data_IF_177868405156
#
_entry.id   IF_177868405156
#
_cell.length_a   1.000
_cell.length_b   1.000
_cell.length_c   1.000
_cell.angle_alpha   90.00
_cell.angle_beta   90.00
_cell.angle_gamma   90.00
#
_symmetry.space_group_name_H-M   'P 1'
#
loop_
_entity.id
_entity.type
_entity.pdbx_description
1 polymer ?
#
# COMPACT_ATOMS: atom_id res chain seq x y z
N UNK A 1 2.36 -22.51 3.30
CA UNK A 1 2.74 -22.05 2.01
C UNK A 1 2.61 -23.46 0.35
N UNK A 2 1.90 -23.66 -0.80
CA UNK A 2 1.87 -23.83 -1.51
C UNK A 2 3.51 -23.89 -1.99
N UNK A 3 4.20 -24.57 -2.55
CA UNK A 3 6.03 -24.05 -3.08
C UNK A 3 4.95 -24.03 -4.82
N UNK A 4 5.15 -22.67 -5.24
CA UNK A 4 5.21 -22.23 -6.54
C UNK A 4 6.55 -23.01 -7.21
N UNK A 5 6.26 -22.82 -8.16
CA UNK A 5 7.52 -23.35 -9.81
C UNK A 5 8.33 -22.11 -9.51
N UNK A 6 9.51 -21.84 -10.18
CA UNK A 6 9.74 -20.96 -10.80
C UNK A 6 9.14 -20.24 -11.73
N UNK A 7 8.66 -21.11 -12.22
CA UNK A 7 7.66 -20.44 -13.68
C UNK A 7 6.40 -19.66 -13.04
N UNK A 8 5.89 -20.57 -11.82
CA UNK A 8 4.48 -20.11 -11.50
C UNK A 8 4.94 -18.60 -10.72
N UNK A 9 6.11 -18.55 -10.08
CA UNK A 9 6.62 -17.71 -9.52
C UNK A 9 6.81 -16.23 -10.43
N UNK A 10 7.64 -16.39 -11.57
CA UNK A 10 7.64 -15.36 -12.48
C UNK A 10 6.37 -15.09 -13.36
N UNK A 11 5.73 -15.85 -13.43
CA UNK A 11 3.85 -15.67 -14.19
C UNK A 11 3.24 -14.45 -12.80
N UNK A 12 3.41 -15.17 -12.03
CA UNK A 12 2.37 -14.39 -10.73
C UNK A 12 3.21 -12.91 -10.38
N UNK A 13 4.70 -12.68 -10.64
CA UNK A 13 5.17 -11.84 -10.45
C UNK A 13 4.97 -10.45 -11.42
N UNK A 14 4.81 -10.89 -12.70
CA UNK A 14 4.51 -9.81 -13.80
C UNK A 14 3.18 -9.99 -13.62
N UNK A 15 1.96 -10.10 -13.61
CA UNK A 15 1.13 -10.13 -13.63
C UNK A 15 0.57 -9.24 -12.64
N UNK A 16 1.12 -9.30 -11.39
CA UNK A 16 0.98 -8.51 -10.38
C UNK A 16 1.81 -7.20 -10.81
N UNK A 17 2.45 -6.89 -11.08
CA UNK A 17 3.16 -5.72 -11.96
C UNK A 17 2.52 -5.08 -12.93
N UNK A 18 2.05 -5.69 -13.44
CA UNK A 18 1.08 -5.57 -15.01
C UNK A 18 -0.22 -5.13 -14.52
N UNK A 19 -0.50 -5.12 -13.35
CA UNK A 19 -1.74 -5.19 -12.55
C UNK A 19 -1.80 -3.84 -11.67
N UNK A 20 -0.37 -3.99 -11.12
CA UNK A 20 -0.49 -2.49 -10.55
C UNK A 20 -0.14 -1.26 -11.17
N UNK A 21 0.46 -1.56 -12.26
CA UNK A 21 0.56 -0.52 -13.38
C UNK A 21 -0.85 -0.33 -14.41
N UNK A 22 -1.58 -1.34 -14.68
CA UNK A 22 -2.64 -1.02 -15.36
C UNK A 22 -4.14 -0.90 -14.58
N UNK A 23 -4.14 -1.14 -13.55
CA UNK A 23 -5.40 -1.42 -12.77
C UNK A 23 -6.56 -2.82 -13.79
N UNK A 24 -6.12 -3.37 -14.68
CA UNK A 24 -6.60 -4.25 -15.72
C UNK A 24 -6.49 -5.18 -15.35
N UNK A 25 -7.78 -6.42 -15.76
CA UNK A 25 -7.28 -7.67 -15.74
C UNK A 25 -6.61 -8.29 -16.85
N UNK A 26 -4.92 -9.24 -16.01
CA UNK A 26 -4.25 -9.37 -17.24
C UNK A 26 -4.51 -10.77 -17.82
N UNK A 27 -4.14 -11.13 -19.18
CA UNK A 27 -4.33 -12.35 -20.00
C UNK A 27 -2.80 -12.69 -20.12
N UNK A 28 -2.66 -13.79 -20.78
CA UNK A 28 -1.42 -14.58 -21.07
C UNK A 28 -1.00 -14.07 -22.24
N UNK A 29 -1.22 -13.20 -22.99
CA UNK A 29 -0.65 -12.39 -24.25
C UNK A 29 -0.08 -11.04 -23.81
N UNK A 30 -0.93 -10.51 -22.96
CA UNK A 30 0.15 -9.20 -22.44
C UNK A 30 1.30 -9.68 -21.87
N UNK A 31 1.13 -10.76 -20.77
CA UNK A 31 2.21 -11.34 -20.12
C UNK A 31 3.36 -11.56 -20.85
N UNK A 32 2.81 -12.27 -21.92
CA UNK A 32 4.14 -13.29 -22.98
C UNK A 32 4.58 -12.14 -23.52
N UNK A 33 4.06 -10.76 -24.49
CA UNK A 33 4.92 -9.53 -25.21
C UNK A 33 5.40 -8.42 -24.29
N UNK A 34 5.54 -8.33 -22.81
CA UNK A 34 5.75 -7.72 -22.36
C UNK A 34 6.69 -7.86 -21.16
N UNK A 35 7.06 -9.24 -20.66
CA UNK A 35 7.49 -9.93 -19.31
C UNK A 35 8.51 -10.61 -19.80
N UNK A 36 8.94 -10.60 -21.22
CA UNK A 36 9.92 -11.50 -21.56
C UNK A 36 9.79 -13.18 -20.96
N UNK A 37 8.84 -13.43 -20.71
CA UNK A 37 8.68 -15.07 -20.09
C UNK A 37 9.18 -16.35 -20.79
N UNK A 38 10.27 -17.02 -20.85
CA UNK A 38 10.00 -18.28 -21.96
C UNK A 38 9.35 -19.27 -22.01
N UNK A 39 7.97 -18.78 -21.72
CA UNK A 39 6.66 -19.40 -22.49
C UNK A 39 5.53 -19.31 -23.12
N UNK A 40 4.94 -19.98 -24.18
CA UNK A 40 3.91 -20.12 -24.81
C UNK A 40 2.30 -18.88 -24.64
N UNK A 41 2.14 -18.20 -24.72
CA UNK A 41 0.39 -17.60 -23.93
C UNK A 41 -0.18 -19.06 -23.72
N UNK A 42 -0.56 -20.52 -24.27
CA UNK A 42 -1.14 -21.27 -23.75
C UNK A 42 -0.80 -21.68 -22.64
N UNK A 43 0.60 -22.15 -22.51
CA UNK A 43 1.34 -22.55 -21.29
C UNK A 43 1.34 -21.34 -20.42
N UNK A 44 1.52 -20.11 -20.22
CA UNK A 44 0.68 -19.32 -19.71
C UNK A 44 -0.45 -18.74 -19.11
N UNK A 45 -1.69 -19.29 -19.54
CA UNK A 45 -2.83 -19.51 -19.86
C UNK A 45 -3.10 -20.46 -18.28
N UNK A 46 -2.64 -21.81 -18.66
CA UNK A 46 -2.54 -23.10 -18.01
C UNK A 46 -1.81 -22.53 -16.54
N UNK A 47 -0.79 -22.29 -16.54
CA UNK A 47 -0.42 -21.79 -15.51
C UNK A 47 -1.14 -20.71 -14.19
N UNK A 48 -1.56 -19.66 -15.12
CA UNK A 48 -2.59 -19.02 -14.45
C UNK A 48 -3.98 -19.69 -13.84
N UNK A 49 -4.64 -20.77 -14.60
CA UNK A 49 -5.60 -21.64 -13.89
C UNK A 49 -5.28 -22.19 -12.76
N UNK A 50 -3.91 -22.91 -12.69
CA UNK A 50 -3.57 -23.44 -11.38
C UNK A 50 -2.86 -22.58 -10.27
N UNK A 51 -2.71 -21.11 -10.19
CA UNK A 51 -2.37 -20.61 -9.58
C UNK A 51 -3.69 -20.15 -9.04
N UNK A 52 -4.92 -19.90 -10.15
CA UNK A 52 -6.28 -19.48 -9.57
C UNK A 52 -6.74 -20.84 -8.92
N UNK A 53 -6.51 -21.76 -9.24
CA UNK A 53 -6.83 -23.14 -8.59
C UNK A 53 -6.31 -23.03 -6.80
N UNK A 54 -4.83 -22.45 -6.90
CA UNK A 54 -4.03 -22.39 -5.82
C UNK A 54 -4.80 -21.05 -4.96
N UNK A 55 -5.21 -20.14 -5.07
CA UNK A 55 -5.82 -19.06 -4.58
C UNK A 55 -5.22 -17.73 -4.50
N UNK A 56 -4.57 -17.61 -5.53
CA UNK A 56 -3.52 -16.50 -5.65
C UNK A 56 -4.07 -15.48 -6.49
N UNK A 57 -4.91 -16.50 -7.93
CA UNK A 57 -4.86 -15.39 -8.76
C UNK A 57 -6.90 -15.59 -8.93
N UNK A 58 -7.10 -14.55 -9.23
CA UNK A 58 -9.12 -14.61 -10.02
C UNK A 58 -9.65 -14.51 -10.82
N UNK A 59 -10.15 -15.28 -11.11
CA UNK A 59 -10.91 -15.07 -12.86
C UNK A 59 -11.72 -13.51 -12.56
N UNK A 60 -11.59 -12.67 -13.70
CA UNK A 60 -13.09 -11.59 -13.81
C UNK A 60 -14.12 -12.05 -14.59
N UNK A 61 -15.13 -11.47 -14.05
CA UNK A 61 -16.28 -11.71 -15.30
C UNK A 61 -15.71 -12.17 -16.94
N UNK A 62 -14.88 -11.27 -17.24
CA UNK A 62 -14.26 -10.99 -18.82
C UNK A 62 -13.04 -12.31 -18.88
N UNK A 63 -13.63 -12.97 -20.08
CA UNK A 63 -13.34 -14.58 -19.82
C UNK A 63 -11.72 -14.87 -20.24
N UNK A 64 -11.12 -13.85 -20.49
CA UNK A 64 -9.19 -13.91 -20.77
C UNK A 64 -8.42 -13.35 -19.53
N UNK A 65 -8.85 -12.76 -18.89
CA UNK A 65 -8.20 -11.67 -17.74
C UNK A 65 -8.25 -12.45 -16.42
N UNK A 66 -7.18 -12.46 -15.60
CA UNK A 66 -7.10 -12.98 -14.14
C UNK A 66 -6.48 -11.45 -13.45
N UNK A 67 -6.99 -11.79 -12.49
CA UNK A 67 -6.42 -10.14 -11.45
C UNK A 67 -6.04 -11.21 -9.42
N UNK A 68 -4.70 -10.55 -9.34
CA UNK A 68 -4.44 -10.89 -8.17
C UNK A 68 -5.49 -10.79 -6.68
N UNK A 69 -5.53 -12.10 -5.90
CA UNK A 69 -6.50 -11.62 -4.55
C UNK A 69 -5.18 -11.49 -3.44
N UNK A 70 -6.09 -11.15 -2.59
CA UNK A 70 -5.17 -10.61 -1.14
C UNK A 70 -3.86 -11.53 -0.72
N UNK A 71 -4.38 -12.90 -1.21
CA UNK A 71 -3.41 -13.49 -0.74
C UNK A 71 -2.01 -13.74 -1.77
N UNK A 72 -2.59 -12.98 -3.20
CA UNK A 72 -1.36 -12.94 -4.23
C UNK A 72 -0.51 -12.14 -4.01
N UNK A 73 -1.28 -11.03 -3.68
CA UNK A 73 -0.61 -9.54 -3.21
C UNK A 73 0.07 -9.31 -2.58
N UNK A 74 -0.10 -10.01 -1.49
CA UNK A 74 0.57 -10.73 0.14
C UNK A 74 1.90 -11.58 -0.07
N UNK A 75 1.76 -12.48 -0.87
CA UNK A 75 2.83 -13.13 -1.36
C UNK A 75 4.33 -12.30 -2.30
N UNK A 76 3.48 -11.79 -2.70
CA UNK A 76 4.32 -10.42 -4.17
C UNK A 76 4.95 -9.67 -3.14
N UNK A 77 4.49 -9.21 -1.92
CA UNK A 77 5.25 -7.92 -1.13
C UNK A 77 6.24 -8.60 -0.21
N UNK A 78 5.79 -10.04 0.38
CA UNK A 78 6.62 -10.09 1.09
C UNK A 78 8.23 -11.19 0.16
N UNK A 79 7.93 -11.69 -1.00
CA UNK A 79 8.76 -12.55 -1.35
C UNK A 79 9.03 -12.03 -3.08
N UNK A 80 8.26 -11.17 -3.79
CA UNK A 80 8.91 -10.94 -4.93
C UNK A 80 9.33 -9.45 -5.38
N UNK A 81 8.85 -8.26 -4.56
CA UNK A 81 8.53 -7.30 -4.45
C UNK A 81 9.94 -6.67 -4.21
N UNK A 82 10.94 -5.68 -5.00
CA UNK A 82 12.52 -5.26 -4.64
C UNK A 82 11.56 -4.10 -4.21
N UNK A 83 12.52 -3.49 -2.88
CA UNK A 83 12.06 -2.40 -2.50
C UNK A 83 12.55 -1.17 -3.70
N UNK A 84 12.35 0.14 -3.97
CA UNK A 84 13.17 1.30 -4.20
C UNK A 84 14.09 1.85 -3.32
N UNK A 85 14.61 2.08 -3.79
CA UNK A 85 15.71 3.17 -2.34
C UNK A 85 15.26 4.72 -2.66
N UNK A 86 15.05 5.47 -1.97
CA UNK A 86 14.80 6.84 -1.68
C UNK A 86 16.30 7.46 -2.43
N UNK A 87 15.61 8.36 -3.40
CA UNK A 87 17.46 8.89 -3.32
C UNK A 87 18.03 10.03 -2.48
N UNK A 88 19.33 9.74 -2.05
CA UNK A 88 19.42 11.02 -1.51
C UNK A 88 19.06 12.20 -1.45
N UNK A 89 18.80 12.81 -2.67
CA UNK A 89 18.14 14.19 -2.62
C UNK A 89 16.70 14.01 -2.42
N UNK A 90 16.17 13.27 -2.55
CA UNK A 90 14.55 12.75 -2.03
C UNK A 90 14.34 12.93 -0.29
N UNK A 91 15.39 12.32 0.52
CA UNK A 91 15.53 12.54 2.33
C UNK A 91 15.76 13.65 2.28
N UNK A 92 16.72 14.52 1.56
CA UNK A 92 17.09 15.94 2.17
C UNK A 92 15.95 16.99 1.91
N UNK A 93 15.42 16.57 0.61
CA UNK A 93 14.58 17.50 0.12
C UNK A 93 12.85 17.29 1.24
N UNK A 94 12.94 16.29 1.82
CA UNK A 94 11.49 15.93 2.56
C UNK A 94 12.40 16.50 3.75
N UNK A 95 13.26 16.17 4.33
CA UNK A 95 13.83 16.69 5.87
C UNK A 95 13.41 18.03 5.97
N UNK A 96 14.26 18.85 5.31
CA UNK A 96 14.37 20.48 4.80
C UNK A 96 12.67 20.90 5.17
N UNK A 97 12.12 20.38 4.34
CA UNK A 97 10.27 20.76 4.65
C UNK A 97 9.85 20.87 5.84
N UNK A 98 10.06 19.98 6.49
CA UNK A 98 9.22 19.91 8.03
C UNK A 98 10.57 19.94 9.11
N UNK A 99 11.82 20.30 8.88
CA UNK A 99 12.43 20.92 9.88
C UNK A 99 12.05 22.11 10.40
N UNK A 100 11.43 22.98 9.63
CA UNK A 100 10.96 23.97 10.63
C UNK A 100 9.93 24.09 11.60
N UNK A 101 9.18 23.09 11.02
CA UNK A 101 7.99 22.58 12.44
C UNK A 101 7.94 21.57 13.57
N UNK A 102 9.81 21.13 13.52
CA UNK A 102 10.29 20.14 14.85
C UNK A 102 9.77 20.18 16.08
N UNK A 103 9.75 21.48 16.39
CA UNK A 103 8.92 21.97 17.73
C UNK A 103 7.32 22.00 18.04
N UNK A 104 6.68 22.09 16.55
CA UNK A 104 5.37 22.14 17.01
C UNK A 104 4.36 20.69 15.74
N UNK A 105 4.62 19.84 17.23
CA UNK A 105 4.07 18.85 17.24
C UNK A 105 2.74 18.73 15.43
N UNK A 106 2.08 19.26 15.95
CA UNK A 106 0.27 19.05 14.98
C UNK A 106 0.57 19.71 13.76
N UNK A 107 1.65 20.93 13.74
CA UNK A 107 2.19 21.26 12.66
C UNK A 107 2.83 20.59 12.06
N UNK A 108 3.74 19.63 12.29
CA UNK A 108 5.18 18.85 11.68
C UNK A 108 4.03 17.86 11.34
N UNK A 109 2.95 16.91 11.62
CA UNK A 109 2.84 15.62 11.58
C UNK A 109 2.00 16.21 10.75
N UNK A 110 1.06 17.34 10.37
CA UNK A 110 0.05 17.80 9.23
C UNK A 110 1.13 17.77 7.98
N UNK A 111 2.00 18.51 8.69
CA UNK A 111 2.93 18.87 6.77
C UNK A 111 3.94 17.28 6.27
N UNK A 112 3.88 16.53 7.38
CA UNK A 112 4.82 14.79 7.15
C UNK A 112 3.39 13.99 6.36
N UNK A 113 2.36 14.29 7.19
CA UNK A 113 1.18 13.16 6.46
C UNK A 113 0.69 14.07 4.98
N UNK A 114 1.17 15.43 5.13
CA UNK A 114 0.48 16.10 3.41
C UNK A 114 1.93 15.43 2.41
N UNK A 115 2.92 15.60 3.11
CA UNK A 115 3.91 15.62 2.45
C UNK A 115 4.00 13.83 1.60
N UNK A 116 3.55 12.96 2.80
CA UNK A 116 3.46 11.85 2.42
C UNK A 116 2.31 11.41 0.76
N UNK A 117 1.01 12.21 1.26
CA UNK A 117 0.01 11.62 0.26
C UNK A 117 0.66 12.23 -1.24
N UNK A 118 1.43 13.41 -0.96
CA UNK A 118 1.99 14.23 -2.32
C UNK A 118 2.54 13.15 -2.97
N UNK A 119 3.56 12.22 -2.32
CA UNK A 119 4.72 11.71 -2.69
C UNK A 119 4.10 10.37 -2.87
N UNK A 120 3.40 9.28 -2.37
CA UNK A 120 2.61 8.21 -2.74
C UNK A 120 1.76 8.37 -3.71
N UNK A 121 0.84 9.52 -3.77
CA UNK A 121 -0.16 9.78 -4.89
C UNK A 121 -1.12 9.01 -4.51
N UNK A 122 -1.69 8.86 -2.45
CA UNK A 122 -2.31 8.28 -2.20
C UNK A 122 -2.77 8.87 -1.06
N UNK A 123 -3.84 8.82 -0.56
CA UNK A 123 -4.50 8.78 1.31
C UNK A 123 -3.40 8.41 1.63
N UNK A 124 -3.13 10.38 2.64
CA UNK A 124 -1.61 9.66 3.50
C UNK A 124 -2.54 9.85 4.99
N UNK A 125 -2.91 9.01 6.40
CA UNK A 125 -3.19 9.25 7.47
C UNK A 125 -1.83 9.32 8.58
N UNK A 126 -1.65 10.03 9.37
CA UNK A 126 -1.16 10.11 11.02
C UNK A 126 -2.19 10.26 11.97
N UNK A 127 -1.68 9.41 12.82
CA UNK A 127 -2.66 8.90 14.43
C UNK A 127 -1.52 9.17 15.01
N UNK A 128 -2.18 9.61 16.46
CA UNK A 128 -1.31 10.02 18.31
C UNK A 128 -2.21 8.83 19.22
N UNK A 129 -1.35 8.89 20.15
CA UNK A 129 -1.90 8.01 20.94
C UNK A 129 -2.68 9.11 21.65
N UNK A 130 -2.98 10.33 21.95
CA UNK A 130 -3.78 11.79 22.04
C UNK A 130 -4.43 11.66 21.35
N UNK A 131 -5.36 10.96 20.59
CA UNK A 131 -6.09 10.96 19.76
C UNK A 131 -6.21 12.01 18.11
N UNK A 132 -5.08 12.00 17.94
CA UNK A 132 -4.93 13.49 16.78
C UNK A 132 -5.11 12.11 15.80
N UNK A 133 -5.86 13.17 15.05
CA UNK A 133 -5.61 12.12 13.51
C UNK A 133 -5.67 13.54 12.17
N UNK A 134 -4.55 12.93 11.62
CA UNK A 134 -4.40 13.73 10.46
C UNK A 134 -4.43 13.07 9.17
N UNK A 135 -4.68 13.00 8.09
CA UNK A 135 -5.44 13.29 7.02
C UNK A 135 -4.98 14.06 5.71
N UNK A 136 -4.68 13.42 4.54
CA UNK A 136 -3.91 14.20 3.29
C UNK A 136 -4.14 13.53 2.11
N UNK A 137 -4.44 13.83 1.17
CA UNK A 137 -4.27 13.06 -0.71
C UNK A 137 -5.87 12.68 -0.73
N UNK A 138 -6.90 13.25 -0.22
CA UNK A 138 -8.42 12.43 -1.20
C UNK A 138 -8.48 12.65 -2.48
N UNK A 139 -7.85 13.65 -2.89
CA UNK A 139 -7.96 13.94 -4.61
C UNK A 139 -7.43 13.05 -4.75
N UNK A 140 -6.05 12.79 -4.88
CA UNK A 140 -5.20 11.66 -5.42
C UNK A 140 -5.68 10.03 -5.69
N UNK A 141 -6.95 9.60 -4.16
CA UNK A 141 -7.84 8.95 -4.65
C UNK A 141 -8.63 8.88 -5.83
N UNK A 142 -8.96 9.92 -6.24
CA UNK A 142 -10.04 10.51 -6.83
C UNK A 142 -9.56 10.16 -8.40
N UNK A 143 -8.14 10.30 -8.76
CA UNK A 143 -7.23 10.21 -10.19
C UNK A 143 -7.05 8.25 -10.14
N UNK A 144 -7.66 7.56 -9.08
CA UNK A 144 -7.45 6.24 -9.63
C UNK A 144 -8.83 5.51 -9.58
N UNK A 145 -9.12 4.32 -11.11
CA UNK A 145 -9.95 3.74 -11.47
C UNK A 145 -10.93 3.50 -10.25
N UNK A 146 -10.72 2.62 -9.53
CA UNK A 146 -11.34 1.91 -8.27
C UNK A 146 -12.33 3.11 -8.00
N UNK A 147 -11.97 3.99 -7.84
CA UNK A 147 -12.73 5.40 -7.12
C UNK A 147 -13.59 6.07 -7.61
N UNK A 148 -13.98 5.63 -8.91
CA UNK A 148 -14.53 6.35 -10.17
C UNK A 148 -16.05 5.15 -9.79
N UNK A 149 -15.96 4.20 -9.06
CA UNK A 149 -17.46 3.82 -8.23
C UNK A 149 -17.66 4.36 -6.96
N UNK A 150 -18.93 4.93 -6.58
CA UNK A 150 -19.56 6.29 -6.40
C UNK A 150 -19.15 5.65 -4.64
N UNK A 151 -19.82 4.13 -4.88
CA UNK A 151 -19.68 3.05 -3.23
C UNK A 151 -18.40 3.06 -2.54
N UNK A 152 -17.50 2.46 -3.67
CA UNK A 152 -16.25 2.01 -2.96
C UNK A 152 -16.09 3.76 -2.27
N UNK A 153 -15.72 4.46 -3.12
CA UNK A 153 -15.28 6.14 -3.04
C UNK A 153 -16.06 6.53 -1.26
N UNK A 154 -17.24 6.31 -1.49
CA UNK A 154 -17.74 6.60 -0.04
C UNK A 154 -17.94 5.47 0.92
N UNK A 155 -17.57 4.58 1.11
CA UNK A 155 -17.45 3.48 1.80
C UNK A 155 -15.81 4.11 2.25
N UNK A 156 -14.89 4.35 1.24
CA UNK A 156 -13.41 5.06 2.17
C UNK A 156 -13.90 5.72 2.82
N UNK A 157 -14.10 7.22 2.32
CA UNK A 157 -14.51 8.31 3.12
C UNK A 157 -15.03 8.30 4.20
N UNK A 158 -16.40 7.30 4.66
CA UNK A 158 -16.90 7.08 6.09
C UNK A 158 -16.34 6.30 7.03
N UNK A 159 -15.77 5.60 6.08
CA UNK A 159 -13.94 4.93 7.31
C UNK A 159 -13.62 5.80 7.33
N UNK A 160 -12.69 7.14 6.34
CA UNK A 160 -11.79 8.11 7.13
C UNK A 160 -12.67 9.15 8.06
N UNK A 161 -13.50 9.20 7.90
CA UNK A 161 -14.65 10.11 8.86
C UNK A 161 -14.54 9.60 10.43
N UNK A 162 -14.23 8.04 10.66
CA UNK A 162 -13.92 7.84 11.58
C UNK A 162 -12.96 7.49 12.13
N UNK A 163 -12.54 8.18 12.79
CA UNK A 163 -10.59 8.24 12.67
C UNK A 163 -10.44 7.13 14.06
N UNK A 164 -11.51 6.86 14.63
CA UNK A 164 -11.67 6.19 15.92
C UNK A 164 -11.14 4.17 15.31
N UNK A 165 -12.09 3.86 14.01
CA UNK A 165 -12.30 2.76 13.47
C UNK A 165 -10.31 2.57 12.71
N UNK A 166 -10.28 3.76 11.74
CA UNK A 166 -8.70 4.15 11.66
C UNK A 166 -7.49 3.28 13.06
N UNK A 167 -8.06 3.94 13.78
CA UNK A 167 -6.93 3.88 14.64
C UNK A 167 -7.12 2.29 15.43
N UNK A 168 -8.08 2.04 15.63
CA UNK A 168 -8.36 0.69 15.69
C UNK A 168 -7.56 -0.61 14.80
N UNK A 169 -7.65 -0.41 13.58
CA UNK A 169 -6.72 -1.10 12.10
C UNK A 169 -5.13 -1.31 13.28
N UNK A 170 -4.73 -0.40 13.90
CA UNK A 170 -3.03 0.04 14.01
C UNK A 170 -2.93 -0.89 15.71
N UNK A 171 -3.89 -1.08 16.42
CA UNK A 171 -3.73 -1.39 18.02
C UNK A 171 -3.97 -2.71 17.82
N UNK A 172 -3.70 -3.81 16.97
CA UNK A 172 -3.88 -5.66 16.47
C UNK A 172 -2.00 -5.97 16.57
N UNK A 173 -0.74 -4.90 16.38
CA UNK A 173 0.35 -4.95 16.30
C UNK A 173 1.27 -4.67 17.13
N UNK A 174 2.23 -5.71 17.40
CA UNK A 174 3.51 -5.28 18.43
C UNK A 174 4.73 -4.66 18.43
N UNK A 175 4.86 -4.75 16.68
CA UNK A 175 6.46 -4.82 16.15
C UNK A 175 6.02 -3.21 15.68
N UNK A 176 7.36 -1.95 16.61
CA UNK A 176 7.31 -1.26 16.12
C UNK A 176 8.39 -0.88 14.50
N UNK A 177 8.73 -1.49 14.45
CA UNK A 177 9.96 -1.73 13.48
C UNK A 177 9.42 -2.16 12.11
N UNK A 178 8.45 -3.05 11.72
CA UNK A 178 7.74 -3.30 11.27
C UNK A 178 6.69 -2.93 9.94
N UNK A 179 7.06 -2.72 8.67
CA UNK A 179 5.74 -2.26 7.73
C UNK A 179 4.75 -3.47 7.91
N UNK A 180 3.94 -2.75 8.59
CA UNK A 180 2.48 -3.11 8.70
C UNK A 180 1.60 -3.25 7.05
N UNK A 181 0.94 -3.88 6.64
CA UNK A 181 0.49 -4.11 5.07
C UNK A 181 -1.09 -5.12 5.55
N UNK A 182 -2.46 -4.15 5.47
CA UNK A 182 -3.48 -5.26 5.35
C UNK A 182 -4.49 -4.68 3.99
N UNK A 183 -4.77 -5.78 3.96
CA UNK A 183 -5.56 -5.96 2.39
C UNK A 183 -6.75 -7.10 2.27
N UNK A 184 -8.07 -5.90 1.73
CA UNK A 184 -8.93 -6.15 1.35
C UNK A 184 -9.80 -6.46 2.54
N UNK A 185 -10.27 -7.32 3.41
CA UNK A 185 -11.36 -8.32 4.54
C UNK A 185 -10.38 -7.76 5.82
N UNK A 186 -8.95 -8.11 5.91
CA UNK A 186 -7.88 -7.53 7.06
C UNK A 186 -8.32 -5.71 7.66
N UNK A 187 -8.89 -5.11 6.47
CA UNK A 187 -9.09 -3.88 7.27
C UNK A 187 -10.48 -4.17 7.79
N UNK A 188 -11.10 -5.16 7.68
CA UNK A 188 -12.60 -5.01 8.68
C UNK A 188 -13.69 -4.86 7.95
N UNK A 189 -14.67 -5.07 8.33
CA UNK A 189 -16.37 -4.80 7.57
C UNK A 189 -16.46 -3.18 7.32
N UNK A 190 -16.32 -2.22 7.84
CA UNK A 190 -16.39 -0.89 7.28
C UNK A 190 -15.21 -0.16 6.15
N UNK A 191 -14.54 -1.37 5.91
CA UNK A 191 -13.63 -0.49 5.13
C UNK A 191 -13.39 -2.50 4.08
N UNK A 192 -14.62 -2.64 3.66
CA UNK A 192 -15.16 -4.27 2.65
C UNK A 192 -14.71 -3.94 1.37
N UNK A 193 -13.91 -2.45 0.84
CA UNK A 193 -13.88 -2.85 -0.51
C UNK A 193 -12.07 -3.38 -1.07
N UNK A 194 -11.45 -2.87 -2.23
CA UNK A 194 -10.95 -3.52 -2.47
C UNK A 194 -9.08 -2.78 -2.20
N UNK A 195 -9.36 -2.60 -1.31
CA UNK A 195 -8.58 -1.85 -0.35
C UNK A 195 -7.27 -1.89 0.19
N UNK A 196 -6.11 -1.37 0.37
CA UNK A 196 -4.67 -1.56 0.76
C UNK A 196 -4.27 -0.46 1.39
N UNK A 197 -3.39 -0.79 2.67
CA UNK A 197 -3.65 -0.30 3.98
C UNK A 197 -1.78 -0.20 4.08
N UNK A 198 -0.99 0.58 3.93
CA UNK A 198 0.67 0.42 4.05
C UNK A 198 0.95 1.43 5.22
N UNK A 199 1.09 1.08 6.81
CA UNK A 199 1.47 1.71 7.86
C UNK A 199 2.92 1.50 8.52
N UNK A 200 3.06 2.38 9.42
CA UNK A 200 4.49 2.24 10.32
C UNK A 200 4.22 2.72 11.42
N UNK A 201 4.83 2.10 12.79
CA UNK A 201 4.21 2.70 14.25
C UNK A 201 5.39 3.66 14.19
N UNK A 202 5.35 4.81 14.93
CA UNK A 202 6.33 5.72 15.01
C UNK A 202 6.44 6.08 16.66
N UNK A 203 7.47 5.86 17.40
CA UNK A 203 7.83 6.33 18.74
C UNK A 203 8.60 7.59 18.26
N UNK A 204 7.95 8.68 19.72
CA UNK A 204 9.02 10.15 19.90
C UNK A 204 9.40 9.79 21.25
N UNK A 205 10.96 10.34 21.41
CA UNK A 205 11.55 10.60 22.93
C UNK A 205 10.54 10.98 23.97
N UNK A 206 9.67 11.64 24.18
CA UNK A 206 8.23 12.23 24.92
C UNK A 206 7.13 11.62 25.11
N UNK A 207 7.17 10.19 24.73
CA UNK A 207 6.33 9.06 24.28
C UNK A 207 4.78 9.80 23.97
N UNK A 208 4.71 10.04 22.87
CA UNK A 208 4.08 10.51 22.05
C UNK A 208 4.34 9.26 21.04
N UNK A 209 3.53 8.22 20.61
CA UNK A 209 3.66 7.18 19.94
C UNK A 209 2.43 7.25 18.94
N UNK A 210 2.24 6.67 17.52
CA UNK A 210 1.63 7.24 16.84
C UNK A 210 1.73 5.72 15.83
N UNK A 211 0.76 6.43 14.34
CA UNK A 211 1.07 5.52 13.21
C UNK A 211 0.84 6.69 12.26
N UNK A 212 1.77 6.11 11.31
CA UNK A 212 1.98 6.97 9.73
C UNK A 212 1.76 5.77 8.29
N UNK A 213 0.52 6.05 7.66
CA UNK A 213 0.65 5.11 6.61
C UNK A 213 -0.18 5.89 5.47
N UNK A 214 -0.12 5.08 4.90
CA UNK A 214 -0.82 5.32 3.19
C UNK A 214 -2.18 4.47 2.81
N UNK A 215 -3.26 4.49 2.91
CA UNK A 215 -4.64 4.20 2.15
C UNK A 215 -4.70 4.20 0.41
N UNK A 216 -5.11 3.42 0.12
CA UNK A 216 -5.49 3.33 -1.28
C UNK A 216 -6.44 2.12 -2.04
N UNK A 217 -6.08 1.56 -2.85
CA UNK A 217 -6.26 0.32 -3.80
C UNK A 217 -5.38 -0.62 -3.58
N UNK A 218 -5.98 -2.06 -3.59
CA UNK A 218 -5.24 -3.14 -3.12
C UNK A 218 -3.87 -3.22 -3.83
N UNK A 219 -3.68 -2.99 -5.36
CA UNK A 219 -3.00 -2.82 -5.81
C UNK A 219 -1.65 -1.57 -6.08
N UNK A 220 -1.93 -0.66 -4.33
CA UNK A 220 -1.15 0.00 -4.28
C UNK A 220 0.59 -0.19 -4.94
N UNK A 221 1.31 0.67 -5.34
CA UNK A 221 3.03 0.35 -6.19
C UNK A 221 3.58 0.11 -4.70
N UNK A 222 3.65 -0.90 -4.33
CA UNK A 222 4.35 -1.34 -3.24
C UNK A 222 5.54 -1.19 -3.56
N UNK A 223 6.60 -1.68 -4.41
CA UNK A 223 7.84 -0.96 -4.52
C UNK A 223 8.11 0.16 -4.04
N UNK A 224 7.21 1.18 -4.41
CA UNK A 224 7.63 2.43 -3.84
C UNK A 224 7.15 2.78 -2.67
N UNK A 225 5.44 2.81 -1.76
CA UNK A 225 5.21 2.93 -1.05
C UNK A 225 5.37 2.45 0.38
N UNK A 226 6.23 1.43 0.39
CA UNK A 226 6.86 0.36 1.53
C UNK A 226 7.85 1.26 2.30
N UNK A 227 9.07 1.31 1.34
CA UNK A 227 10.08 2.20 1.51
C UNK A 227 10.05 3.65 1.97
N UNK A 228 9.03 4.34 1.45
CA UNK A 228 8.53 5.72 1.38
C UNK A 228 7.66 6.08 2.86
N UNK A 229 6.86 5.11 3.45
CA UNK A 229 6.17 5.09 4.74
C UNK A 229 7.02 4.81 5.77
N UNK A 230 8.58 3.71 5.55
CA UNK A 230 9.46 3.42 6.13
C UNK A 230 10.26 4.33 6.42
N UNK A 231 10.87 5.09 5.57
CA UNK A 231 11.20 6.32 5.85
C UNK A 231 10.56 7.86 6.42
N UNK A 232 9.14 7.81 6.10
CA UNK A 232 8.49 8.75 7.26
C UNK A 232 8.18 8.66 8.14
N UNK A 233 7.82 7.34 8.57
CA UNK A 233 8.18 6.78 10.20
C UNK A 233 9.47 6.83 10.53
N UNK A 234 10.24 6.94 10.06
CA UNK A 234 12.09 7.04 10.82
C UNK A 234 12.25 8.96 10.79
N UNK A 235 11.75 9.83 9.93
CA UNK A 235 11.97 11.04 9.57
C UNK A 235 11.04 11.38 11.15
N UNK A 236 9.75 11.18 12.08
CA UNK A 236 9.19 11.51 12.64
C UNK A 236 9.85 11.17 14.02
N UNK A 237 10.56 9.94 14.00
CA UNK A 237 11.38 9.83 15.04
C UNK A 237 12.50 9.54 15.16
N UNK A 238 13.25 10.39 14.28
CA UNK A 238 14.15 11.12 14.14
C UNK A 238 14.34 12.69 14.33
N UNK A 239 13.41 13.59 13.59
CA UNK A 239 12.94 15.05 13.96
C UNK A 239 12.47 15.40 15.08
N UNK A 240 10.97 14.81 15.46
CA UNK A 240 10.39 15.09 16.75
C UNK A 240 11.19 14.73 18.05
N UNK A 241 12.86 15.53 18.08
CA UNK A 241 13.41 15.29 19.53
C UNK A 241 12.77 16.35 20.46
N UNK A 242 11.64 17.05 20.10
CA UNK A 242 11.47 18.17 21.23
C UNK A 242 10.00 17.54 21.71
N UNK A 243 9.54 16.76 22.03
CA UNK A 243 8.48 15.75 21.78
C UNK A 243 7.94 14.39 21.77
#
# INVERSE_FOLDING_TARGET
MHDLTARQVDILKSLIEEYIETAEAVGSETLEKKHNLSASPATIRNEMVRLTELGYLKKTHVSAGRVPTSMGMKFYVKQLMKEKELSVAEEVSLKEKVWDLREKEREFLKEVTRTLAQRSKALAIATTNEGDFFCAGYANILDMPEFLDIDVTKNLLEAVDQAEYLQSLFSGQTDDNEIHILLGEELGPRLNGPYGFVYKRYHTPMKLTGEIGVLGPARLNYNYIVPTVRYFGSLIEEIAKGW
#
